data_IF_210230419111
#
_entry.id   IF_210230419111
#
_cell.length_a   1.000
_cell.length_b   1.000
_cell.length_c   1.000
_cell.angle_alpha   90.00
_cell.angle_beta   90.00
_cell.angle_gamma   90.00
#
_symmetry.space_group_name_H-M   'P 1'
#
loop_
_entity.id
_entity.type
_entity.pdbx_description
1 polymer ?
#
# COMPACT_ATOMS: atom_id res chain seq x y z
N UNK A 1 -10.72 14.44 -1.76
CA UNK A 1 -10.34 12.70 -1.24
C UNK A 1 -8.76 12.59 -1.98
N UNK A 2 -7.51 12.39 -1.62
CA UNK A 2 -6.48 12.24 -1.83
C UNK A 2 -6.34 10.78 -2.18
N UNK A 3 -6.21 10.31 -3.21
CA UNK A 3 -5.80 8.90 -3.43
C UNK A 3 -4.22 8.93 -3.65
N UNK A 4 -3.59 8.18 -2.57
CA UNK A 4 -1.92 8.28 -2.30
C UNK A 4 -1.74 7.12 -2.86
N UNK A 5 -0.44 6.91 -3.32
CA UNK A 5 0.19 5.30 -3.86
C UNK A 5 1.15 4.96 -2.83
N UNK A 6 0.92 4.25 -1.75
CA UNK A 6 2.40 4.21 -0.77
C UNK A 6 2.84 2.63 -1.54
N UNK A 7 4.74 2.98 -1.04
CA UNK A 7 5.76 2.07 -1.03
C UNK A 7 5.93 1.40 0.01
N UNK A 8 6.03 -0.07 0.50
CA UNK A 8 6.72 -0.19 1.66
C UNK A 8 7.88 -1.53 0.95
N UNK A 9 8.93 -1.01 1.68
CA UNK A 9 9.70 -2.27 1.70
C UNK A 9 10.36 -2.83 2.52
N UNK A 10 10.65 -3.83 2.44
CA UNK A 10 11.20 -4.85 3.77
C UNK A 10 12.12 -3.70 4.65
N UNK A 11 12.17 -3.65 5.87
CA UNK A 11 13.22 -3.41 6.60
C UNK A 11 14.13 -4.19 7.34
N UNK A 12 14.85 -4.56 8.09
CA UNK A 12 15.58 -5.40 8.60
C UNK A 12 14.86 -6.11 9.40
N UNK A 13 15.33 -7.16 8.59
CA UNK A 13 15.45 -8.60 9.64
C UNK A 13 16.71 -9.42 9.08
N UNK A 14 16.45 -10.94 10.69
CA UNK A 14 17.33 -11.57 10.53
C UNK A 14 17.85 -11.71 8.68
N UNK A 15 16.87 -12.49 7.99
CA UNK A 15 17.51 -12.84 6.17
C UNK A 15 17.42 -11.72 5.76
N UNK A 16 17.10 -10.48 5.61
CA UNK A 16 18.11 -9.06 4.89
C UNK A 16 18.65 -7.84 5.83
N UNK A 17 19.62 -8.13 6.55
CA UNK A 17 20.13 -7.67 7.80
C UNK A 17 20.25 -5.76 7.38
N UNK A 18 20.15 -5.75 6.05
CA UNK A 18 20.35 -4.07 5.55
C UNK A 18 18.93 -3.53 5.21
N UNK A 19 17.74 -5.04 5.07
CA UNK A 19 16.67 -4.83 4.41
C UNK A 19 16.28 -4.83 3.08
N UNK A 20 15.58 -4.69 2.68
CA UNK A 20 15.57 -4.66 0.98
C UNK A 20 14.44 -4.42 -0.14
N UNK A 21 14.76 -3.59 -0.91
CA UNK A 21 13.92 -2.59 -1.50
C UNK A 21 12.84 -3.21 -2.76
N UNK A 22 13.59 -4.40 -2.96
CA UNK A 22 13.08 -5.47 -4.24
C UNK A 22 11.91 -6.34 -3.10
N UNK A 23 11.68 -6.17 -1.88
CA UNK A 23 10.72 -7.35 -1.72
C UNK A 23 9.69 -6.08 -0.52
N UNK A 24 8.17 -6.43 -1.16
CA UNK A 24 7.45 -5.15 -0.14
C UNK A 24 6.25 -4.87 -0.74
N UNK A 25 5.29 -3.87 -0.66
CA UNK A 25 3.68 -3.56 -1.16
C UNK A 25 4.41 -2.57 -1.63
N UNK A 26 2.94 -2.51 -2.60
CA UNK A 26 2.35 -1.08 -3.03
C UNK A 26 1.13 -1.28 -3.17
N UNK A 27 0.79 -0.06 -2.93
CA UNK A 27 -1.48 -0.05 -2.49
C UNK A 27 -1.47 1.44 -2.49
N UNK A 28 -2.68 1.73 -3.19
CA UNK A 28 -3.23 2.79 -3.46
C UNK A 28 -4.12 3.22 -2.41
N UNK A 29 -4.41 3.94 -1.44
CA UNK A 29 -5.60 4.08 -0.21
C UNK A 29 -5.83 6.04 -0.46
N UNK A 30 -7.17 6.09 -0.02
CA UNK A 30 -7.24 7.27 0.32
C UNK A 30 -6.69 7.87 1.56
N UNK A 31 -5.51 8.66 1.49
CA UNK A 31 -5.10 8.83 3.10
C UNK A 31 -5.82 10.27 3.78
N UNK A 32 -5.78 10.41 4.84
CA UNK A 32 -6.16 11.70 5.73
C UNK A 32 -5.01 12.51 5.59
N UNK A 33 -5.62 13.81 6.04
CA UNK A 33 -4.00 14.99 6.50
C UNK A 33 -3.28 14.53 7.19
N UNK A 34 -3.75 13.54 8.58
CA UNK A 34 -2.39 13.18 9.09
C UNK A 34 -1.97 11.79 8.61
N UNK A 35 -2.23 12.00 7.21
CA UNK A 35 -1.79 10.48 6.71
C UNK A 35 -2.16 8.93 7.42
N UNK A 36 -3.11 8.83 7.69
CA UNK A 36 -3.51 8.04 7.98
C UNK A 36 -4.97 6.98 6.71
N UNK A 37 -5.04 5.93 6.52
CA UNK A 37 -5.61 5.22 5.64
C UNK A 37 -7.62 5.91 6.08
N UNK A 38 -7.58 6.80 5.04
CA UNK A 38 -9.16 7.21 5.59
C UNK A 38 -10.29 6.46 5.15
N UNK A 39 -11.01 5.70 6.10
CA UNK A 39 -11.70 4.16 6.52
C UNK A 39 -13.18 4.52 5.41
N UNK A 40 -13.66 5.67 6.18
CA UNK A 40 -14.89 6.66 5.35
C UNK A 40 -14.71 7.03 3.66
N UNK A 41 -13.45 7.77 3.37
CA UNK A 41 -13.28 7.56 1.89
C UNK A 41 -13.17 6.14 1.19
N UNK A 42 -12.14 5.54 1.99
CA UNK A 42 -12.05 4.03 1.35
C UNK A 42 -13.41 2.90 0.79
N UNK A 43 -14.45 3.45 1.06
CA UNK A 43 -15.96 2.98 1.07
C UNK A 43 -15.88 3.29 -0.71
N UNK A 44 -15.93 4.45 -1.12
CA UNK A 44 -16.05 4.87 -1.96
C UNK A 44 -15.19 4.47 -3.21
N UNK A 45 -13.96 4.11 -2.80
CA UNK A 45 -13.22 3.75 -3.75
C UNK A 45 -12.23 2.24 -3.67
N UNK A 46 -13.12 1.55 -2.97
CA UNK A 46 -12.19 0.60 -2.58
C UNK A 46 -12.03 0.28 -3.40
N UNK A 47 -12.63 -0.47 -4.85
CA UNK A 47 -12.30 -1.41 -6.18
C UNK A 47 -11.36 -0.50 -7.05
N UNK A 48 -10.67 0.86 -6.34
CA UNK A 48 -9.79 1.44 -7.01
C UNK A 48 -7.88 0.89 -5.71
N UNK A 49 -8.34 0.70 -4.74
CA UNK A 49 -7.55 0.56 -3.96
C UNK A 49 -6.69 -0.43 -3.98
N UNK A 50 -5.87 -0.60 -5.25
CA UNK A 50 -5.00 -1.84 -5.51
C UNK A 50 -3.88 -2.07 -4.88
N UNK A 51 -3.39 -3.31 -4.92
CA UNK A 51 -2.48 -3.68 -3.65
C UNK A 51 -1.23 -4.46 -5.29
N UNK A 52 -0.16 -3.91 -4.84
CA UNK A 52 1.05 -5.15 -5.57
C UNK A 52 1.98 -5.62 -4.48
N UNK A 53 2.30 -7.21 -4.44
CA UNK A 53 3.07 -7.36 -3.72
C UNK A 53 4.14 -7.67 -4.46
N UNK A 54 5.41 -7.32 -4.16
CA UNK A 54 6.82 -7.83 -5.41
C UNK A 54 7.84 -8.59 -3.89
N UNK A 55 7.83 -9.78 -4.63
CA UNK A 55 9.28 -9.83 -3.81
C UNK A 55 10.18 -10.59 -4.33
N UNK A 56 11.68 -9.90 -4.82
CA UNK A 56 12.59 -10.51 -5.27
C UNK A 56 12.03 -10.83 -6.79
N UNK A 57 12.59 -12.14 -6.70
CA UNK A 57 12.69 -13.04 -8.58
C UNK A 57 10.87 -13.53 -8.27
N UNK A 58 10.21 -13.47 -7.27
CA UNK A 58 8.58 -14.27 -7.19
C UNK A 58 7.66 -13.36 -8.39
N UNK A 59 6.91 -14.08 -8.74
CA UNK A 59 5.84 -12.82 -9.52
C UNK A 59 5.31 -12.00 -8.83
N UNK A 60 4.70 -10.88 -9.12
CA UNK A 60 4.03 -10.08 -8.62
C UNK A 60 2.85 -10.70 -8.35
N UNK A 61 2.19 -10.28 -6.86
CA UNK A 61 0.51 -10.57 -6.52
C UNK A 61 0.13 -9.22 -6.68
N UNK A 62 -1.14 -9.55 -7.35
CA UNK A 62 -2.08 -8.27 -6.98
C UNK A 62 -3.07 -8.52 -6.63
N UNK A 63 -4.11 -7.31 -5.73
CA UNK A 63 -5.06 -7.54 -5.33
C UNK A 63 -5.65 -6.10 -4.49
N UNK A 64 -6.30 -6.31 -3.87
CA UNK A 64 -7.05 -5.08 -3.29
C UNK A 64 -6.97 -4.86 -1.77
N UNK A 65 -6.94 -3.47 -1.24
CA UNK A 65 -7.11 -3.33 0.36
C UNK A 65 -8.26 -3.61 0.61
N UNK A 66 -9.08 -4.18 1.68
CA UNK A 66 -9.66 -4.64 2.14
C UNK A 66 -9.71 -4.23 3.88
N UNK A 67 -10.87 -3.49 4.32
CA UNK A 67 -11.05 -3.01 5.78
C UNK A 67 -11.96 -4.53 6.46
N UNK A 68 -11.37 -4.92 7.22
CA UNK A 68 -11.74 -5.80 7.95
C UNK A 68 -11.95 -5.77 9.18
N UNK A 69 -13.02 -6.03 10.40
CA UNK A 69 -13.16 -5.42 11.80
C UNK A 69 -12.32 -4.05 11.81
N UNK A 70 -11.36 -4.36 12.59
CA UNK A 70 -10.47 -2.82 13.08
C UNK A 70 -8.96 -2.82 12.06
N UNK A 71 -8.95 -3.45 10.78
CA UNK A 71 -7.46 -3.75 10.42
C UNK A 71 -7.74 -3.57 8.80
N UNK A 72 -6.59 -3.69 7.93
CA UNK A 72 -6.65 -3.64 7.48
C UNK A 72 -6.25 -5.16 6.09
N UNK A 73 -6.44 -5.24 5.31
CA UNK A 73 -5.82 -6.30 4.94
C UNK A 73 -5.90 -6.47 3.29
N UNK A 74 -4.64 -7.11 2.64
CA UNK A 74 -4.31 -7.17 1.09
C UNK A 74 -4.79 -8.93 0.99
N UNK A 75 -6.01 -8.68 -0.03
CA UNK A 75 -6.93 -9.65 -0.50
C UNK A 75 -6.16 -9.93 -1.63
N UNK A 76 -5.94 -10.83 -2.09
CA UNK A 76 -4.91 -11.25 -3.45
C UNK A 76 -5.95 -12.26 -4.27
N UNK A 77 -6.91 -12.99 -3.79
CA UNK A 77 -7.86 -13.55 -4.48
C UNK A 77 -9.06 -13.20 -4.00
N UNK A 78 -10.16 -12.13 -4.82
CA UNK A 78 -11.46 -11.71 -4.40
C UNK A 78 -12.40 -13.05 -4.28
N UNK A 79 -12.04 -14.07 -4.52
CA UNK A 79 -12.77 -15.69 -4.85
C UNK A 79 -12.93 -16.55 -4.06
N UNK A 80 -10.72 -16.25 -3.28
CA UNK A 80 -10.65 -17.09 -2.66
C UNK A 80 -10.06 -16.59 -1.14
N UNK A 81 -9.80 -16.87 -0.19
CA UNK A 81 -9.83 -16.76 1.08
C UNK A 81 -8.51 -17.18 2.19
N UNK A 82 -7.66 -17.79 0.86
CA UNK A 82 -6.16 -17.96 2.06
C UNK A 82 -5.07 -17.45 1.33
N UNK A 83 -5.34 -16.25 0.76
CA UNK A 83 -4.15 -15.59 0.48
C UNK A 83 -3.94 -14.21 1.36
N UNK A 84 -5.10 -13.99 1.92
CA UNK A 84 -5.18 -12.62 2.44
C UNK A 84 -4.01 -12.08 3.39
N UNK A 85 -3.49 -10.92 3.70
CA UNK A 85 -2.66 -11.04 4.27
C UNK A 85 -3.35 -10.00 5.38
N UNK A 86 -3.15 -9.86 6.50
CA UNK A 86 -3.24 -9.07 7.56
C UNK A 86 -2.22 -7.67 7.78
N UNK A 87 -3.28 -6.21 7.74
CA UNK A 87 -2.17 -5.13 8.00
C UNK A 87 -2.47 -5.01 9.21
N UNK A 88 -1.80 -5.26 10.36
CA UNK A 88 -2.17 -4.45 11.69
C UNK A 88 -1.47 -3.34 11.98
N UNK A 89 -2.83 -2.51 12.33
CA UNK A 89 -2.40 -1.35 13.04
C UNK A 89 -2.33 -0.20 12.31
N UNK A 90 -2.81 -0.22 10.98
CA UNK A 90 -2.31 0.39 9.85
C UNK A 90 -2.65 2.24 10.49
N UNK A 91 -4.34 1.78 10.67
CA UNK A 91 -5.44 2.66 11.09
C UNK A 91 -4.91 3.90 12.62
N UNK A 92 -3.72 3.06 13.10
CA UNK A 92 -3.00 4.21 14.10
C UNK A 92 -1.54 4.39 13.31
N UNK A 93 -1.36 3.95 12.73
CA UNK A 93 0.51 4.79 12.33
C UNK A 93 0.23 5.42 11.16
N UNK A 94 0.59 6.04 11.07
CA UNK A 94 0.68 7.20 9.57
C UNK A 94 1.51 6.46 9.06
N UNK A 95 1.44 6.62 7.65
CA UNK A 95 2.21 6.20 6.46
C UNK A 95 2.78 7.36 5.91
N UNK A 96 3.78 8.09 6.73
CA UNK A 96 4.47 9.26 6.72
C UNK A 96 5.69 8.30 6.12
N UNK A 97 6.67 8.92 5.19
CA UNK A 97 8.14 7.92 4.67
C UNK A 97 8.79 8.37 5.79
N UNK A 98 9.25 7.08 5.76
CA UNK A 98 10.33 6.75 6.94
C UNK A 98 9.55 6.17 7.90
N UNK A 99 8.48 6.10 8.11
CA UNK A 99 7.72 5.61 9.10
C UNK A 99 7.82 3.92 8.91
N UNK A 100 7.57 3.17 10.28
CA UNK A 100 7.73 0.95 10.56
C UNK A 100 6.12 0.94 10.37
N UNK A 101 5.90 -0.25 9.53
CA UNK A 101 4.62 -0.64 9.79
C UNK A 101 4.73 -2.51 9.92
N UNK A 102 4.07 -2.99 10.58
CA UNK A 102 4.19 -4.82 10.48
C UNK A 102 3.50 -5.21 9.81
N UNK A 103 3.39 -6.00 8.92
CA UNK A 103 2.49 -6.83 8.34
C UNK A 103 3.10 -8.34 8.63
N UNK A 104 1.62 -8.88 9.02
CA UNK A 104 1.52 -10.64 8.96
C UNK A 104 1.67 -10.89 7.69
N UNK A 105 2.10 -11.84 7.25
CA UNK A 105 2.30 -12.58 5.79
C UNK A 105 1.23 -13.61 5.83
N UNK A 106 1.06 -14.35 4.73
CA UNK A 106 0.13 -15.47 4.93
C UNK A 106 1.31 -16.86 5.64
N UNK A 107 2.27 -16.78 5.69
CA UNK A 107 3.04 -17.26 6.31
C UNK A 107 2.97 -17.44 7.61
N UNK A 108 1.91 -16.44 8.66
CA UNK A 108 2.04 -16.25 9.30
C UNK A 108 3.15 -15.81 10.38
N UNK A 109 4.28 -15.05 9.50
CA UNK A 109 5.44 -14.37 9.92
C UNK A 109 5.27 -12.80 9.91
N UNK A 110 5.01 -12.29 11.08
CA UNK A 110 5.23 -10.68 10.46
C UNK A 110 6.51 -10.39 10.53
N UNK A 111 6.35 -8.97 9.54
CA UNK A 111 7.89 -8.53 9.44
C UNK A 111 7.43 -7.06 9.05
N UNK A 112 8.47 -6.28 9.27
CA UNK A 112 8.47 -4.79 9.44
C UNK A 112 9.02 -4.47 7.98
N UNK A 113 7.93 -3.06 7.75
CA UNK A 113 8.44 -2.79 6.72
C UNK A 113 8.65 -1.09 6.57
N UNK A 114 9.23 -0.67 5.88
CA UNK A 114 9.49 0.85 5.86
C UNK A 114 8.47 1.53 4.94
N UNK A 115 8.29 2.91 5.38
CA UNK A 115 7.27 3.75 4.19
C UNK A 115 8.30 4.64 3.26
N UNK A 116 8.68 3.69 1.96
CA UNK A 116 9.57 4.56 1.17
C UNK A 116 9.01 5.75 0.35
N UNK A 117 7.46 5.62 0.22
CA UNK A 117 7.18 6.61 -1.18
C UNK A 117 5.81 6.97 -0.34
N UNK A 118 5.09 8.10 -0.66
CA UNK A 118 3.89 8.05 -0.30
C UNK A 118 3.37 9.06 -1.76
N UNK A 119 2.92 8.84 -2.76
CA UNK A 119 2.75 9.97 -4.00
C UNK A 119 1.58 10.05 -4.11
N UNK A 120 0.94 11.23 -4.83
CA UNK A 120 0.07 11.59 -5.36
C UNK A 120 -0.79 10.55 -6.55
N UNK A 121 -1.72 9.66 -6.57
CA UNK A 121 -1.80 8.91 -7.70
C UNK A 121 -2.31 10.13 -8.86
N UNK A 122 -2.39 10.27 -9.81
CA UNK A 122 -2.28 10.60 -11.03
C UNK A 122 -3.74 10.08 -11.51
N UNK A 123 -4.74 10.75 -11.62
CA UNK A 123 -5.84 10.69 -12.55
C UNK A 123 -5.86 10.84 -14.12
N UNK A 124 -5.74 9.99 -14.90
CA UNK A 124 -6.00 10.52 -16.00
C UNK A 124 -7.34 10.79 -16.59
N UNK A 125 -8.01 12.28 -16.50
CA UNK A 125 -9.27 12.52 -17.02
C UNK A 125 -9.29 12.53 -18.49
N UNK A 126 -10.23 11.93 -19.17
CA UNK A 126 -10.14 11.54 -20.43
C UNK A 126 -10.07 12.31 -21.46
N UNK A 127 -9.59 13.16 -22.83
CA UNK A 127 -9.73 14.12 -23.17
C UNK A 127 -8.97 15.68 -22.18
N UNK A 128 -8.61 15.27 -20.97
CA UNK A 128 -7.67 16.53 -20.79
C UNK A 128 -6.25 16.36 -20.25
N UNK A 129 -5.47 16.31 -21.20
CA UNK A 129 -4.64 15.91 -20.84
C UNK A 129 -3.83 17.44 -19.77
N UNK A 130 -3.19 16.83 -18.54
CA UNK A 130 -2.57 17.61 -17.48
C UNK A 130 -0.99 17.59 -17.87
N UNK A 131 -0.89 18.80 -18.45
CA UNK A 131 0.76 18.84 -18.49
C UNK A 131 1.22 19.14 -16.95
N UNK A 132 1.56 17.98 -16.59
CA UNK A 132 2.23 18.35 -14.98
C UNK A 132 2.99 19.34 -14.56
N UNK A 133 2.30 19.53 -14.98
CA UNK A 133 2.79 20.17 -14.95
C UNK A 133 3.41 19.86 -15.62
N UNK A 134 2.82 20.47 -15.73
CA UNK A 134 3.38 20.38 -16.24
C UNK A 134 3.68 20.97 -16.82
N UNK A 135 4.05 21.42 -16.26
CA UNK A 135 4.17 21.56 -16.39
C UNK A 135 4.83 21.32 -16.36
N UNK A 136 4.75 21.79 -16.09
CA UNK A 136 5.35 21.88 -16.28
C UNK A 136 6.93 21.26 -16.29
N UNK A 137 6.75 21.47 -16.26
CA UNK A 137 7.36 21.32 -16.73
C UNK A 137 8.26 21.39 -16.56
N UNK A 138 8.74 20.95 -16.57
CA UNK A 138 9.18 21.14 -16.27
C UNK A 138 9.51 21.27 -16.25
#
# INVERSE_FOLDING_TARGET
>A
MNLMKVRLVLARTPDFPVGSSEHGYEFVAPLTRDEHIDGEAWRAVKDKCRVIRFWGDEPEREGLLRHVGHGWRFDYDPKGDSDDEPFFKLDKHSLRPGAYVSITENDGVQRPFRVESVLPVVTRVRGAFIPSASFPSP
#
